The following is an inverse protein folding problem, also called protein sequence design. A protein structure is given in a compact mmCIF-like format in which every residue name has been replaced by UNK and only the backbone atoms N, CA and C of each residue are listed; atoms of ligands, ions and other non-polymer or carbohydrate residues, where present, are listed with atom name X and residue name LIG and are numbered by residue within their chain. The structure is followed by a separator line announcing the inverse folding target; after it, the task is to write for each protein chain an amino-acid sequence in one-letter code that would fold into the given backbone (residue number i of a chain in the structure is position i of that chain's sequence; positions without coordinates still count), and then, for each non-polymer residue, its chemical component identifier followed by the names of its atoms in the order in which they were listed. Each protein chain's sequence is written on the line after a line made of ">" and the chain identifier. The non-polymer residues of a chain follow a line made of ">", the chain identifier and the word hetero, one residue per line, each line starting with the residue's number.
data_IF_655924028906
#
_entry.id   IF_655924028906
#
_cell.length_a   1.000
_cell.length_b   1.000
_cell.length_c   1.000
_cell.angle_alpha   90.00
_cell.angle_beta   90.00
_cell.angle_gamma   90.00
#
_symmetry.space_group_name_H-M   'P 1'
#
loop_
_entity.id
_entity.type
_entity.pdbx_description
1 polymer ?
#
# COMPACT_ATOMS: atom_id res chain seq x y z
N UNK A 1 -0.57 -18.68 -1.60
CA UNK A 1 0.02 -19.41 -2.66
C UNK A 1 1.34 -18.18 -3.02
N UNK A 2 0.64 -17.33 -2.83
CA UNK A 2 2.03 -16.09 -3.06
C UNK A 2 3.10 -16.03 -1.96
N UNK A 3 3.09 -16.14 -0.54
CA UNK A 3 3.50 -16.03 0.63
C UNK A 3 4.66 -17.10 0.27
N UNK A 4 4.38 -18.13 -0.33
CA UNK A 4 5.70 -19.02 -0.39
C UNK A 4 6.90 -18.32 -1.77
N UNK A 5 6.38 -17.54 -2.41
CA UNK A 5 7.41 -16.89 -3.71
C UNK A 5 7.78 -15.71 -2.92
N UNK A 6 7.16 -15.31 -2.57
CA UNK A 6 7.80 -13.76 -1.07
C UNK A 6 8.66 -14.14 -0.69
N UNK A 7 8.96 -15.42 -0.12
CA UNK A 7 10.36 -15.81 0.99
C UNK A 7 10.99 -15.59 0.37
N UNK A 8 11.38 -16.45 -1.37
CA UNK A 8 12.17 -16.93 -2.06
C UNK A 8 12.74 -15.36 -3.01
N UNK A 9 11.79 -14.56 -3.15
CA UNK A 9 12.20 -13.22 -3.67
C UNK A 9 13.32 -12.64 -3.01
N UNK A 10 14.44 -12.20 -3.87
CA UNK A 10 15.21 -11.13 -3.10
C UNK A 10 15.19 -9.85 -2.35
N UNK A 11 13.92 -9.36 -3.04
CA UNK A 11 13.21 -8.08 -3.03
C UNK A 11 11.94 -8.17 -2.14
N UNK A 12 12.13 -6.92 -1.99
CA UNK A 12 10.19 -6.27 -1.33
C UNK A 12 9.40 -5.92 -2.03
N UNK A 13 9.36 -6.16 -3.89
CA UNK A 13 8.45 -6.55 -4.65
C UNK A 13 7.29 -7.29 -4.45
N UNK A 14 7.60 -8.57 -3.53
CA UNK A 14 5.91 -9.47 -3.42
C UNK A 14 5.39 -8.89 -2.89
N UNK A 15 5.68 -7.98 -1.70
CA UNK A 15 5.03 -7.31 -0.79
C UNK A 15 4.26 -6.41 -1.52
N UNK A 16 5.01 -5.19 -2.21
CA UNK A 16 4.86 -4.65 -3.06
C UNK A 16 3.26 -4.72 -4.19
N UNK A 17 3.58 -6.15 -4.90
CA UNK A 17 1.95 -6.65 -5.00
C UNK A 17 1.31 -7.33 -4.06
N UNK A 18 1.34 -7.83 -3.15
CA UNK A 18 0.58 -7.71 -1.76
C UNK A 18 -0.23 -6.69 -1.83
N UNK A 19 0.66 -5.57 -1.55
CA UNK A 19 -0.22 -4.07 -1.26
C UNK A 19 -0.94 -3.36 -2.63
N UNK A 20 -0.94 -3.93 -4.08
CA UNK A 20 -1.37 -3.95 -4.91
C UNK A 20 -2.54 -4.99 -4.64
N UNK A 21 -3.01 -5.80 -4.77
CA UNK A 21 -4.23 -6.64 -4.09
C UNK A 21 -4.60 -6.02 -3.04
N UNK A 22 -4.55 -6.01 -2.01
CA UNK A 22 -4.94 -5.49 -0.25
C UNK A 22 -5.80 -3.78 -1.15
N UNK A 23 -5.12 -3.04 -2.08
CA UNK A 23 -5.52 -1.46 -2.57
C UNK A 23 -6.79 -2.08 -3.46
N UNK A 24 -6.70 -2.94 -4.27
CA UNK A 24 -8.26 -3.89 -5.30
C UNK A 24 -8.67 -4.06 -4.38
N UNK A 25 -9.01 -4.55 -3.46
CA UNK A 25 -9.82 -5.21 -2.23
C UNK A 25 -10.11 -3.94 -1.37
N UNK A 26 -9.99 -2.72 -1.38
CA UNK A 26 -9.99 -1.22 -0.51
C UNK A 26 -9.66 -1.90 1.17
N UNK A 27 -8.83 -2.91 0.96
CA UNK A 27 -8.34 -3.25 2.25
C UNK A 27 -6.81 -1.74 2.60
N UNK A 28 -7.40 -0.84 2.65
CA UNK A 28 -6.01 0.39 2.70
C UNK A 28 -4.83 0.13 3.76
N UNK A 29 -5.82 -0.21 4.83
CA UNK A 29 -4.77 -0.36 6.59
C UNK A 29 -3.89 -1.51 5.94
N UNK A 30 -4.13 -2.54 5.52
CA UNK A 30 -3.51 -3.83 5.02
C UNK A 30 -2.45 -3.94 4.11
N UNK A 31 -2.95 -3.07 2.50
CA UNK A 31 -2.10 -2.31 1.73
C UNK A 31 -0.56 -1.46 2.38
N UNK A 32 -1.35 -0.73 3.46
CA UNK A 32 -0.21 0.09 4.04
C UNK A 32 0.80 -0.98 4.74
N UNK A 33 0.78 -1.98 5.27
CA UNK A 33 1.78 -3.12 6.42
C UNK A 33 2.26 -3.18 5.35
N UNK A 34 2.00 -3.89 4.26
CA UNK A 34 2.62 -4.74 3.37
C UNK A 34 3.57 -3.63 2.23
N UNK A 35 3.10 -1.99 2.72
CA UNK A 35 4.23 -1.45 1.45
C UNK A 35 5.67 -1.03 2.58
N UNK A 36 4.67 -1.19 3.59
CA UNK A 36 6.03 -0.77 4.63
C UNK A 36 7.19 -2.34 4.95
N UNK A 37 6.42 -3.18 5.04
CA UNK A 37 7.49 -4.23 4.97
C UNK A 37 8.30 -4.12 3.72
N UNK A 38 7.44 -4.27 2.37
CA UNK A 38 8.35 -4.17 1.11
C UNK A 38 9.68 -3.06 1.07
N UNK A 39 9.16 -1.84 1.52
CA UNK A 39 10.04 -0.60 1.72
C UNK A 39 11.40 -1.07 2.93
N UNK A 40 10.92 -1.67 4.59
CA UNK A 40 11.80 -1.78 5.36
C UNK A 40 13.03 -3.21 4.50
N UNK A 41 12.04 -4.02 4.15
CA UNK A 41 12.76 -5.65 3.11
C UNK A 41 13.90 -4.91 2.53
N UNK A 42 14.24 -4.09 1.71
CA UNK A 42 14.35 -3.33 0.77
C UNK A 42 14.67 -3.97 -0.63
N UNK A 43 15.15 -3.91 -1.85
CA UNK A 43 15.23 -5.10 -2.74
C UNK A 43 14.61 -4.81 -3.72
N UNK A 44 13.64 -3.30 -3.72
CA UNK A 44 12.77 -3.28 -4.53
C UNK A 44 13.29 -2.80 -5.80
N UNK A 45 12.45 -3.62 -6.75
CA UNK A 45 12.56 -3.12 -8.01
C UNK A 45 12.39 -1.63 -8.65
N UNK A 46 11.28 -1.17 -8.27
CA UNK A 46 10.86 0.25 -7.81
C UNK A 46 10.71 0.81 -6.55
N UNK A 47 11.75 1.40 -5.72
CA UNK A 47 11.00 2.35 -4.44
C UNK A 47 10.50 3.05 -4.82
N UNK A 48 10.31 3.72 -6.00
CA UNK A 48 9.57 5.15 -6.16
C UNK A 48 8.20 4.75 -5.89
N UNK A 49 7.67 3.70 -6.96
CA UNK A 49 6.70 3.46 -7.33
C UNK A 49 6.16 2.45 -5.73
N UNK A 50 6.83 2.15 -4.79
CA UNK A 50 6.48 1.80 -2.99
C UNK A 50 5.91 2.94 -2.65
N UNK A 51 6.56 3.94 -2.73
CA UNK A 51 6.81 5.24 -2.04
C UNK A 51 5.79 5.94 -2.51
N UNK A 52 5.03 6.10 -3.53
CA UNK A 52 3.92 6.64 -4.70
C UNK A 52 2.94 6.19 -3.87
N UNK A 53 2.49 4.63 -4.24
CA UNK A 53 1.71 3.81 -3.08
C UNK A 53 1.70 4.08 -1.78
N UNK A 54 2.21 4.17 -1.08
CA UNK A 54 2.55 4.54 0.32
C UNK A 54 1.66 6.28 0.49
N UNK A 55 2.21 6.81 -0.10
CA UNK A 55 1.49 8.18 -0.18
C UNK A 55 -0.17 8.61 -0.60
N UNK A 56 -0.56 7.28 -1.47
CA UNK A 56 -1.77 7.20 -2.05
C UNK A 56 -2.74 6.77 -1.01
N UNK A 57 -2.10 5.09 -0.33
CA UNK A 57 -2.62 4.80 0.75
C UNK A 57 -2.99 6.22 1.83
N UNK A 58 -1.98 6.64 2.50
CA UNK A 58 -1.86 7.06 3.42
C UNK A 58 -2.94 8.56 3.45
N UNK A 59 -3.35 8.79 2.18
CA UNK A 59 -4.40 9.42 1.54
C UNK A 59 -5.57 9.40 1.42
N UNK A 60 -5.62 8.20 1.18
CA UNK A 60 -7.04 7.47 1.62
C UNK A 60 -7.33 7.18 3.17
N UNK A 61 -6.69 6.44 3.60
CA UNK A 61 -6.60 6.16 5.32
C UNK A 61 -6.92 8.01 5.90
N UNK A 62 -7.04 8.97 5.15
CA UNK A 62 -7.06 10.40 6.04
C UNK A 62 -5.73 10.73 7.03
N UNK A 63 -4.35 9.68 7.21
CA UNK A 63 -3.34 10.55 7.65
C UNK A 63 -3.03 11.70 7.16
N UNK A 64 -3.57 12.58 6.74
CA UNK A 64 -2.83 13.33 5.74
C UNK A 64 -3.58 14.94 5.00
N UNK A 65 -5.14 14.65 5.23
CA UNK A 65 -5.55 16.22 5.40
C UNK A 65 -6.66 16.43 6.11
N UNK A 66 -6.49 16.90 7.38
CA UNK A 66 -7.45 17.73 8.22
C UNK A 66 -7.30 18.73 7.03
N UNK A 67 -8.69 18.72 6.64
CA UNK A 67 -9.73 19.86 5.79
C UNK A 67 -9.80 19.38 4.43
N UNK A 68 -11.55 19.46 4.58
CA UNK A 68 -12.41 20.22 3.75
C UNK A 68 -13.43 18.99 2.68
N UNK A 69 -13.85 18.50 3.79
CA UNK A 69 -15.85 18.21 2.47
C UNK A 69 -16.50 17.15 3.17
N UNK A 70 -16.77 17.16 4.38
CA UNK A 70 -18.10 17.26 4.08
C UNK A 70 -18.94 18.27 4.42
N UNK A 71 -20.32 18.57 3.59
CA UNK A 71 -21.58 17.54 3.56
C UNK A 71 -22.30 17.07 1.97
N UNK A 72 -23.25 16.19 2.10
CA UNK A 72 -24.41 16.21 1.40
C UNK A 72 -24.52 14.70 0.80
N UNK A 73 -25.39 14.40 1.71
CA UNK A 73 -26.70 13.62 1.64
C UNK A 73 -27.21 13.74 -0.16
N UNK A 74 -27.75 12.58 -0.38
CA UNK A 74 -28.78 12.23 -1.40
C UNK A 74 -29.48 10.75 -0.87
N UNK A 75 -30.92 11.11 -0.54
CA UNK A 75 -31.95 10.20 -0.41
C UNK A 75 -32.07 8.78 -0.01
#
# INVERSE_FOLDING_TARGET
>A
MIEMLARKSAGGDVYLNLARAYLENCEWGRARSAIEEALEKGGLTDAAEALRLRRKVDVLLGYGTTGGGGPAEDR
#
